data_IF_259186776903
#
_entry.id   IF_259186776903
#
_cell.length_a   1.000
_cell.length_b   1.000
_cell.length_c   1.000
_cell.angle_alpha   90.00
_cell.angle_beta   90.00
_cell.angle_gamma   90.00
#
_symmetry.space_group_name_H-M   'P 1'
#
loop_
_entity.id
_entity.type
_entity.pdbx_description
1 polymer ?
#
# COMPACT_ATOMS: atom_id res chain seq x y z
N UNK A 1 17.53 29.57 15.03
CA UNK A 1 17.27 29.10 13.37
C UNK A 1 17.04 27.79 12.79
N UNK A 2 16.48 27.45 12.88
CA UNK A 2 16.36 25.53 12.40
C UNK A 2 15.92 25.33 10.96
N UNK A 3 16.77 24.36 10.98
CA UNK A 3 16.80 24.09 9.13
C UNK A 3 17.68 22.43 9.07
N UNK A 4 17.13 21.82 10.30
CA UNK A 4 17.89 20.32 9.95
C UNK A 4 16.30 19.31 9.04
N UNK A 5 15.20 20.69 8.66
CA UNK A 5 14.11 19.95 8.27
C UNK A 5 14.18 19.52 7.07
N UNK A 6 15.34 19.11 6.37
CA UNK A 6 15.31 18.61 4.89
C UNK A 6 16.27 17.64 4.00
N UNK A 7 16.91 16.32 5.03
CA UNK A 7 17.22 15.77 4.59
C UNK A 7 16.65 14.39 4.29
N UNK A 8 15.27 14.22 4.82
CA UNK A 8 14.57 13.12 3.97
C UNK A 8 13.11 13.35 3.03
N UNK A 9 14.04 14.06 2.44
CA UNK A 9 13.43 14.14 0.60
C UNK A 9 14.13 13.60 -0.52
N UNK A 10 14.55 12.24 -0.11
CA UNK A 10 14.73 11.51 -1.08
C UNK A 10 14.05 9.74 -1.04
N UNK A 11 12.92 9.67 -1.33
CA UNK A 11 12.32 8.51 -2.01
C UNK A 11 10.98 8.53 -3.01
N UNK A 12 11.37 9.05 -4.21
CA UNK A 12 10.40 8.39 -4.94
C UNK A 12 9.86 7.57 -5.61
N UNK A 13 10.09 6.61 -4.71
CA UNK A 13 9.94 4.79 -4.93
C UNK A 13 9.36 4.26 -3.80
N UNK A 14 8.47 5.42 -2.88
CA UNK A 14 8.06 4.51 -1.55
C UNK A 14 6.90 3.48 -2.02
N UNK A 15 6.06 3.65 -2.93
CA UNK A 15 4.80 2.67 -2.80
C UNK A 15 5.06 1.39 -3.68
N UNK A 16 5.97 1.44 -4.72
CA UNK A 16 6.18 0.55 -5.68
C UNK A 16 6.58 -0.89 -4.97
N UNK A 17 6.87 -1.23 -4.07
CA UNK A 17 7.67 -1.88 -3.02
C UNK A 17 6.60 -3.05 -2.76
N UNK A 18 5.60 -1.85 -1.75
CA UNK A 18 4.46 -2.66 -1.45
C UNK A 18 3.35 -2.93 -2.70
N UNK A 19 2.99 -2.10 -3.97
CA UNK A 19 2.44 -2.91 -4.83
C UNK A 19 2.82 -4.25 -5.40
N UNK A 20 4.43 -4.44 -5.77
CA UNK A 20 5.09 -5.50 -5.91
C UNK A 20 4.76 -6.66 -4.46
N UNK A 21 5.03 -6.41 -3.33
CA UNK A 21 4.45 -7.12 -2.31
C UNK A 21 2.77 -7.57 -2.03
N UNK A 22 2.19 -7.12 -2.41
CA UNK A 22 0.75 -7.01 -3.09
C UNK A 22 0.34 -8.18 -4.15
N UNK A 23 1.39 -7.66 -5.29
CA UNK A 23 1.27 -8.86 -6.23
C UNK A 23 1.68 -9.81 -6.19
N UNK A 24 2.63 -10.21 -5.46
CA UNK A 24 3.30 -11.37 -4.98
C UNK A 24 2.24 -12.11 -4.16
N UNK A 25 1.84 -11.85 -3.12
CA UNK A 25 0.83 -12.03 -2.11
C UNK A 25 -0.06 -12.48 -2.98
N UNK A 26 -0.92 -11.65 -3.34
CA UNK A 26 -1.91 -12.11 -4.60
C UNK A 26 -1.61 -13.73 -5.53
N UNK A 27 -0.59 -13.53 -6.42
CA UNK A 27 -0.74 -13.95 -7.54
C UNK A 27 0.17 -14.94 -7.46
N UNK A 28 1.73 -15.17 -6.33
CA UNK A 28 2.22 -15.96 -6.18
C UNK A 28 1.93 -17.11 -4.66
N UNK A 29 1.53 -16.47 -3.85
CA UNK A 29 0.80 -16.87 -2.90
C UNK A 29 -0.12 -17.42 -2.45
N UNK A 30 -1.55 -16.57 -3.89
CA UNK A 30 -2.73 -17.14 -3.65
C UNK A 30 -3.38 -16.63 -2.55
N UNK A 31 -3.16 -15.28 -1.85
CA UNK A 31 -3.34 -15.24 -1.01
C UNK A 31 -4.64 -14.38 -1.02
N UNK A 32 -5.28 -14.00 -0.26
CA UNK A 32 -6.92 -13.46 -0.24
C UNK A 32 -6.06 -11.37 -0.14
N UNK A 33 -6.91 -10.62 -1.51
CA UNK A 33 -6.30 -9.43 -2.17
C UNK A 33 -6.77 -8.91 -0.51
N UNK A 34 -7.34 -8.64 0.53
CA UNK A 34 -7.56 -8.17 1.42
C UNK A 34 -6.31 -8.82 2.59
N UNK A 35 -5.99 -9.92 2.68
CA UNK A 35 -4.95 -10.10 3.70
C UNK A 35 -3.59 -9.46 2.81
N UNK A 36 -3.41 -9.48 1.38
CA UNK A 36 -2.20 -9.20 0.75
C UNK A 36 -1.96 -7.52 0.79
N UNK A 37 -3.23 -6.96 0.74
CA UNK A 37 -3.57 -5.75 0.66
C UNK A 37 -3.00 -4.98 2.12
N UNK A 38 -3.51 -5.47 3.18
CA UNK A 38 -3.53 -5.52 4.70
C UNK A 38 -2.16 -5.74 5.07
N UNK A 39 -1.42 -6.67 4.57
CA UNK A 39 0.06 -6.60 5.05
C UNK A 39 1.09 -5.53 4.20
N UNK A 40 0.96 -5.37 3.27
CA UNK A 40 1.26 -4.20 2.10
C UNK A 40 1.32 -2.68 2.53
N UNK A 41 0.10 -2.22 2.99
CA UNK A 41 -0.33 -1.17 3.77
C UNK A 41 0.47 -1.13 5.42
N UNK A 42 0.29 -2.10 6.07
CA UNK A 42 0.82 -2.50 7.48
C UNK A 42 2.47 -2.53 7.38
N UNK A 43 3.17 -2.68 6.24
CA UNK A 43 4.78 -2.78 6.10
C UNK A 43 4.95 -1.52 6.01
N UNK A 44 3.99 -0.67 4.64
CA UNK A 44 4.40 0.80 4.79
C UNK A 44 4.01 1.69 5.55
N UNK A 45 3.26 1.53 6.43
CA UNK A 45 2.98 2.53 7.86
C UNK A 45 4.22 1.52 8.69
N UNK A 46 4.97 0.77 9.04
CA UNK A 46 5.92 0.54 10.00
C UNK A 46 7.25 1.02 9.18
N UNK A 47 7.16 1.11 7.57
CA UNK A 47 8.52 1.55 7.13
C UNK A 47 8.71 3.16 7.13
N UNK A 48 7.47 3.72 7.75
CA UNK A 48 7.63 5.25 7.69
C UNK A 48 7.22 5.97 6.35
N UNK A 49 6.73 5.23 4.83
CA UNK A 49 6.31 5.58 3.93
C UNK A 49 4.79 6.15 3.63
N UNK A 50 4.12 5.50 4.88
CA UNK A 50 2.79 6.16 4.79
C UNK A 50 2.41 6.74 6.12
N UNK A 51 1.95 7.52 6.35
CA UNK A 51 1.78 8.59 7.54
C UNK A 51 0.65 7.87 8.98
N UNK A 52 0.12 6.91 7.98
CA UNK A 52 -1.42 5.92 8.91
C UNK A 52 -1.76 5.24 7.76
N UNK A 53 -2.11 3.96 8.29
CA UNK A 53 -3.15 3.20 7.86
C UNK A 53 -3.65 3.50 6.73
N UNK A 54 -4.71 4.49 7.03
CA UNK A 54 -5.90 4.82 6.10
C UNK A 54 -4.90 5.44 4.80
N UNK A 55 -4.02 6.41 4.79
CA UNK A 55 -3.49 6.79 4.39
C UNK A 55 -3.01 6.09 3.21
N UNK A 56 -2.01 4.56 3.35
CA UNK A 56 -1.10 3.82 3.11
C UNK A 56 -2.46 3.34 2.36
N UNK A 57 -3.28 2.56 2.68
CA UNK A 57 -4.55 2.19 2.40
C UNK A 57 -5.01 2.64 0.99
N UNK A 58 -5.50 4.67 0.88
CA UNK A 58 -6.01 5.20 -0.11
C UNK A 58 -4.81 5.24 -0.95
N UNK A 59 -3.42 5.29 -0.76
CA UNK A 59 -2.43 5.16 -1.64
C UNK A 59 -2.47 3.69 -2.55
N UNK A 60 -2.07 2.81 -1.58
CA UNK A 60 -1.97 1.45 -2.50
C UNK A 60 -2.93 1.18 -2.99
N UNK A 61 -4.50 1.52 -2.70
CA UNK A 61 -5.45 1.07 -3.83
C UNK A 61 -5.46 1.90 -4.71
N UNK A 62 -4.93 3.43 -5.05
CA UNK A 62 -5.29 4.16 -6.21
C UNK A 62 -3.92 3.62 -6.91
N UNK A 63 -2.28 3.15 -6.97
CA UNK A 63 -1.65 2.62 -7.55
C UNK A 63 -2.03 1.41 -8.20
N UNK A 64 -3.06 0.15 -7.21
CA UNK A 64 -3.36 -0.64 -7.46
C UNK A 64 -4.59 -0.73 -8.30
N UNK A 65 -5.91 -0.20 -8.16
CA UNK A 65 -6.68 -0.04 -8.71
C UNK A 65 -6.98 -0.19 -10.62
N UNK A 66 -6.17 0.41 -11.17
CA UNK A 66 -5.62 0.40 -12.76
C UNK A 66 -4.83 -0.70 -12.83
N UNK A 67 -3.83 -1.69 -11.81
CA UNK A 67 -2.87 -2.40 -12.06
C UNK A 67 -3.67 -4.46 -12.02
N UNK A 68 -5.05 -4.17 -11.43
CA UNK A 68 -5.60 -5.60 -10.74
C UNK A 68 -6.83 -5.72 -11.38
N UNK A 69 -7.38 -7.09 -11.79
CA UNK A 69 -8.40 -7.36 -12.08
C UNK A 69 -9.67 -6.74 -11.87
N UNK A 70 -10.88 -6.15 -12.88
CA UNK A 70 -12.11 -5.36 -12.46
C UNK A 70 -12.42 -6.86 -11.35
N UNK A 71 -12.13 -7.88 -11.17
CA UNK A 71 -13.40 -8.43 -9.81
C UNK A 71 -12.13 -8.87 -8.90
N UNK A 72 -10.61 -8.37 -8.72
CA UNK A 72 -10.54 -8.00 -7.53
C UNK A 72 -10.32 -6.81 -7.47
N UNK A 73 -10.97 -5.66 -7.71
CA UNK A 73 -11.41 -4.44 -7.23
C UNK A 73 -12.21 -4.41 -6.14
N UNK A 74 -13.42 -4.91 -6.52
CA UNK A 74 -14.57 -5.30 -5.37
C UNK A 74 -13.69 -5.46 -3.76
N UNK A 75 -12.64 -6.64 -4.04
CA UNK A 75 -12.30 -6.96 -2.84
C UNK A 75 -10.96 -5.97 -2.29
N UNK A 76 -10.56 -5.38 -2.93
CA UNK A 76 -9.54 -4.46 -2.50
C UNK A 76 -10.21 -3.04 -1.94
N UNK A 77 -11.25 -2.79 -2.36
CA UNK A 77 -12.23 -1.72 -2.16
C UNK A 77 -12.65 -2.32 -1.04
N UNK A 78 -13.25 -3.27 -0.50
CA UNK A 78 -13.60 -3.76 1.17
C UNK A 78 -12.72 -4.12 1.75
N UNK A 79 -11.29 -4.86 1.50
CA UNK A 79 -10.34 -4.01 1.89
C UNK A 79 -10.04 -2.94 2.22
N UNK A 80 -9.68 -2.01 1.91
CA UNK A 80 -9.73 -0.39 2.08
C UNK A 80 -10.71 -0.17 3.29
N UNK A 81 -11.72 -0.39 2.92
CA UNK A 81 -12.90 0.26 4.20
C UNK A 81 -12.69 -0.65 5.12
N UNK A 82 -12.04 -1.63 5.43
CA UNK A 82 -11.49 -2.61 6.60
C UNK A 82 -10.85 -1.95 7.33
N UNK A 83 -9.26 -1.21 6.45
CA UNK A 83 -8.44 -0.63 7.43
C UNK A 83 -9.60 1.11 7.95
N UNK A 84 -9.34 1.25 9.25
CA UNK A 84 -9.71 2.24 10.04
C UNK A 84 -8.53 2.74 11.10
#
# INVERSE_FOLDING_TARGET
MGFLSKLFRRSGGGTKKYEDMFMEAHYTFKQSVEYAFKTAVEAGVKDGVFESAEAGAETLYNALIDKIEPEDKAELEKAKSRIR
#
